data_IF_187713402365
#
_entry.id   IF_187713402365
#
_cell.length_a   1.000
_cell.length_b   1.000
_cell.length_c   1.000
_cell.angle_alpha   90.00
_cell.angle_beta   90.00
_cell.angle_gamma   90.00
#
_symmetry.space_group_name_H-M   'P 1'
#
loop_
_entity.id
_entity.type
_entity.pdbx_description
1 polymer ?
#
# COMPACT_ATOMS: atom_id res chain seq x y z
N UNK A 1 -13.10 -22.84 -64.63
CA UNK A 1 -12.97 -22.74 -63.12
C UNK A 1 -12.11 -21.80 -62.42
N UNK A 2 -12.35 -20.62 -61.69
CA UNK A 2 -11.57 -19.89 -61.59
C UNK A 2 -11.39 -19.59 -59.61
N UNK A 3 -10.23 -20.23 -59.13
CA UNK A 3 -9.95 -19.98 -57.66
C UNK A 3 -10.07 -18.71 -57.26
N UNK A 4 -10.91 -18.53 -56.34
CA UNK A 4 -10.88 -17.20 -55.55
C UNK A 4 -10.29 -17.74 -54.43
N UNK A 5 -8.66 -17.44 -54.37
CA UNK A 5 -7.83 -17.19 -52.77
C UNK A 5 -8.91 -15.98 -52.08
N UNK A 6 -9.18 -16.58 -50.99
CA UNK A 6 -9.23 -16.13 -49.38
C UNK A 6 -8.40 -15.52 -48.95
N UNK A 7 -7.85 -14.26 -48.81
CA UNK A 7 -6.78 -13.87 -47.71
C UNK A 7 -7.62 -13.57 -46.59
N UNK A 8 -7.05 -14.44 -45.68
CA UNK A 8 -7.55 -14.21 -44.11
C UNK A 8 -6.62 -13.33 -43.53
N UNK A 9 -7.23 -11.97 -43.65
CA UNK A 9 -6.77 -10.72 -43.01
C UNK A 9 -6.31 -11.99 -41.00
N UNK A 10 -5.35 -11.38 -40.32
CA UNK A 10 -4.91 -11.78 -39.23
C UNK A 10 -4.87 -10.46 -38.80
N UNK A 11 -6.42 -9.79 -37.74
CA UNK A 11 -6.39 -8.99 -36.88
C UNK A 11 -4.84 -8.58 -36.25
N UNK A 12 -4.70 -7.74 -35.53
CA UNK A 12 -3.54 -7.46 -34.81
C UNK A 12 -3.87 -7.92 -33.32
N UNK A 13 -3.53 -9.18 -33.07
CA UNK A 13 -3.31 -9.44 -31.38
C UNK A 13 -3.60 -7.84 -30.86
N UNK A 14 -4.57 -7.16 -29.90
CA UNK A 14 -4.88 -6.66 -28.97
C UNK A 14 -3.83 -6.75 -28.07
N UNK A 15 -2.90 -6.10 -27.88
CA UNK A 15 -1.96 -6.57 -26.66
C UNK A 15 -2.95 -6.16 -25.36
N UNK A 16 -3.07 -6.79 -24.85
CA UNK A 16 -3.53 -7.13 -23.36
C UNK A 16 -3.12 -6.05 -22.30
N UNK A 17 -4.24 -5.37 -21.92
CA UNK A 17 -3.85 -4.00 -21.60
C UNK A 17 -3.43 -4.19 -19.79
N UNK A 18 -2.48 -3.90 -19.01
CA UNK A 18 -2.20 -4.29 -17.83
C UNK A 18 -3.33 -3.69 -16.92
N UNK A 19 -3.47 -4.53 -15.79
CA UNK A 19 -4.23 -4.20 -14.47
C UNK A 19 -3.72 -2.41 -14.11
N UNK A 20 -4.64 -1.75 -13.77
CA UNK A 20 -4.11 -0.91 -12.56
C UNK A 20 -4.64 -1.12 -10.99
N UNK A 21 -3.67 -1.25 -10.20
CA UNK A 21 -4.11 -1.00 -8.81
C UNK A 21 -4.31 0.08 -8.02
N UNK A 22 -5.39 0.59 -7.85
CA UNK A 22 -5.75 2.28 -7.61
C UNK A 22 -6.04 2.35 -6.09
N UNK A 23 -5.23 3.71 -5.27
CA UNK A 23 -5.56 3.49 -4.54
C UNK A 23 -5.48 5.08 -3.65
N UNK A 24 -6.36 5.76 -2.83
CA UNK A 24 -5.71 7.11 -2.40
C UNK A 24 -6.95 7.68 -0.99
N UNK A 25 -6.55 8.42 -0.41
CA UNK A 25 -7.18 9.11 0.45
C UNK A 25 -8.08 9.71 0.52
N UNK A 26 -9.06 9.47 -1.24
CA UNK A 26 -10.16 10.77 -0.99
C UNK A 26 -11.32 10.43 -0.69
N UNK A 27 -11.22 9.17 0.11
CA UNK A 27 -12.92 8.88 0.66
C UNK A 27 -14.03 8.26 -0.87
N UNK A 28 -14.74 7.72 -1.01
CA UNK A 28 -15.91 8.08 -1.94
C UNK A 28 -17.40 7.98 -1.84
N UNK A 29 -17.16 9.36 -0.87
CA UNK A 29 -18.53 10.30 -1.16
C UNK A 29 -18.44 11.27 -1.90
N UNK A 30 -17.49 11.82 -2.48
CA UNK A 30 -17.54 12.75 -3.97
C UNK A 30 -16.87 12.23 -4.58
N UNK A 31 -17.11 12.51 -5.78
CA UNK A 31 -16.86 12.48 -7.56
C UNK A 31 -15.47 11.94 -8.00
N UNK A 32 -13.98 12.60 -7.04
CA UNK A 32 -12.61 12.35 -7.61
C UNK A 32 -12.38 11.38 -7.75
N UNK A 33 -12.95 10.02 -7.06
CA UNK A 33 -12.31 8.50 -7.46
C UNK A 33 -13.01 8.43 -8.87
N UNK A 34 -14.50 8.66 -8.61
CA UNK A 34 -15.12 8.35 -10.25
C UNK A 34 -14.03 9.33 -11.48
N UNK A 35 -13.90 10.50 -11.11
CA UNK A 35 -12.86 11.58 -11.96
C UNK A 35 -11.82 10.57 -12.72
N UNK A 36 -11.11 10.31 -11.54
CA UNK A 36 -9.62 9.83 -11.58
C UNK A 36 -10.12 8.60 -12.80
N UNK A 37 -11.23 7.68 -12.43
CA UNK A 37 -11.06 6.49 -13.26
C UNK A 37 -11.42 6.74 -14.82
N UNK A 38 -12.35 7.58 -14.44
CA UNK A 38 -13.04 8.25 -16.15
C UNK A 38 -11.73 9.12 -16.87
N UNK A 39 -10.75 9.47 -16.40
CA UNK A 39 -9.38 9.81 -17.30
C UNK A 39 -9.09 8.97 -17.39
N UNK A 40 -8.35 7.54 -16.65
CA UNK A 40 -7.73 6.36 -16.74
C UNK A 40 -8.49 5.73 -18.09
N UNK A 41 -9.59 5.44 -18.28
CA UNK A 41 -10.75 4.78 -19.58
C UNK A 41 -10.23 5.51 -20.65
N UNK A 42 -10.66 7.37 -20.36
CA UNK A 42 -10.50 8.03 -21.33
C UNK A 42 -9.24 7.98 -22.23
N UNK A 43 -7.81 7.53 -21.72
CA UNK A 43 -6.59 7.29 -21.99
C UNK A 43 -6.30 5.88 -22.84
N UNK A 44 -6.74 5.15 -21.50
CA UNK A 44 -6.63 3.55 -22.02
C UNK A 44 -8.36 3.07 -22.01
N UNK A 45 -8.82 2.73 -23.15
CA UNK A 45 -10.18 2.74 -23.14
C UNK A 45 -10.56 0.88 -22.82
N UNK A 46 -11.46 0.72 -21.82
CA UNK A 46 -11.39 -0.07 -21.15
C UNK A 46 -10.29 -1.16 -20.11
N UNK A 47 -9.45 -0.15 -19.84
CA UNK A 47 -8.14 -0.89 -18.79
C UNK A 47 -9.09 -1.12 -17.51
N UNK A 48 -8.51 -2.05 -16.74
CA UNK A 48 -8.83 -2.48 -15.86
C UNK A 48 -8.61 -2.27 -14.78
N UNK A 49 -9.66 -1.46 -13.76
CA UNK A 49 -8.45 -0.80 -12.61
C UNK A 49 -9.20 -1.54 -11.62
N UNK A 50 -8.94 -1.90 -10.68
CA UNK A 50 -8.78 -2.45 -9.11
C UNK A 50 -8.60 -1.86 -8.01
N UNK A 51 -9.97 -1.51 -7.50
CA UNK A 51 -9.79 -0.24 -6.36
C UNK A 51 -8.80 -1.22 -4.79
N UNK A 52 -8.23 -0.81 -4.15
CA UNK A 52 -6.97 -1.09 -2.93
C UNK A 52 -7.79 -0.85 -2.01
N UNK A 53 -8.16 0.65 -1.98
CA UNK A 53 -8.96 1.45 -1.07
C UNK A 53 -9.20 3.31 -1.34
N UNK A 54 -9.52 3.21 -1.05
CA UNK A 54 -10.12 5.07 -1.44
C UNK A 54 -10.12 5.37 0.60
N UNK A 55 -10.40 4.46 1.56
CA UNK A 55 -10.77 5.46 2.69
C UNK A 55 -9.52 4.81 3.83
N UNK A 56 -8.49 5.13 2.75
CA UNK A 56 -7.04 4.97 4.26
C UNK A 56 -7.53 6.30 4.79
N UNK A 57 -6.41 6.31 6.00
CA UNK A 57 -6.90 7.72 6.90
C UNK A 57 -6.18 8.78 6.05
N UNK A 58 -6.75 10.39 6.29
CA UNK A 58 -6.09 10.82 5.09
C UNK A 58 -4.73 11.44 5.67
N UNK A 59 -4.45 11.85 4.69
CA UNK A 59 -2.71 12.67 4.73
C UNK A 59 -1.92 11.33 5.67
N UNK A 60 -2.08 10.29 5.56
CA UNK A 60 -1.54 9.08 6.34
C UNK A 60 -0.75 8.33 5.22
N UNK A 61 0.52 8.91 5.12
CA UNK A 61 1.40 8.33 4.21
C UNK A 61 1.87 6.88 4.54
N UNK A 62 2.28 6.54 5.75
CA UNK A 62 2.47 5.01 6.71
C UNK A 62 2.16 4.44 5.94
N UNK A 63 0.55 4.48 6.50
CA UNK A 63 -0.66 3.60 6.23
C UNK A 63 -0.67 3.28 4.90
N UNK A 64 -0.39 4.07 3.97
CA UNK A 64 -0.22 4.33 2.52
C UNK A 64 0.36 3.25 2.09
N UNK A 65 1.63 3.27 2.59
CA UNK A 65 2.78 2.63 2.06
C UNK A 65 2.93 0.97 2.76
N UNK A 66 2.16 0.78 3.69
CA UNK A 66 1.63 -0.84 4.06
C UNK A 66 0.79 -1.38 3.41
N UNK A 67 -0.17 -0.61 3.14
CA UNK A 67 -1.45 -0.71 2.48
C UNK A 67 -1.09 -1.51 1.12
N UNK A 68 0.45 -0.72 -0.06
CA UNK A 68 0.53 -0.89 -0.93
C UNK A 68 1.42 -1.88 -0.86
N UNK A 69 2.33 -2.23 -0.31
CA UNK A 69 3.18 -3.07 0.01
C UNK A 69 2.55 -4.47 0.24
N UNK A 70 1.59 -4.24 1.05
CA UNK A 70 0.59 -5.77 1.37
C UNK A 70 -0.26 -6.18 0.36
N UNK A 71 -0.59 -5.40 -0.62
CA UNK A 71 -1.51 -5.34 -1.82
C UNK A 71 -0.53 -6.01 -2.48
N UNK A 72 0.16 -5.26 -3.21
CA UNK A 72 1.58 -5.14 -4.65
C UNK A 72 1.29 -6.91 -4.81
N UNK A 73 1.86 -7.88 -3.50
CA UNK A 73 2.62 -9.49 -4.21
C UNK A 73 1.27 -10.05 -4.58
N UNK A 74 0.01 -9.26 -4.25
CA UNK A 74 -1.31 -10.43 -5.37
C UNK A 74 -1.74 -9.91 -6.94
N UNK A 75 -0.93 -9.07 -7.00
CA UNK A 75 -1.25 -8.46 -8.38
C UNK A 75 0.17 -9.04 -9.57
N UNK A 76 -1.17 -8.88 -10.27
CA UNK A 76 0.06 -9.47 -11.80
C UNK A 76 1.80 -8.58 -11.92
N UNK A 77 2.70 -9.38 -11.90
CA UNK A 77 3.85 -8.59 -11.83
C UNK A 77 4.20 -7.42 -13.04
N UNK A 78 3.41 -7.23 -14.30
CA UNK A 78 3.02 -6.12 -14.90
C UNK A 78 2.28 -5.43 -14.52
N UNK A 79 1.50 -5.25 -13.52
CA UNK A 79 0.65 -4.01 -12.82
C UNK A 79 1.07 -2.85 -12.57
N UNK A 80 0.50 -2.66 -13.33
CA UNK A 80 0.42 -0.82 -12.55
C UNK A 80 -0.32 -0.81 -11.94
N UNK A 81 0.43 0.68 -10.31
CA UNK A 81 -0.32 0.89 -9.14
C UNK A 81 -0.34 2.39 -9.33
N UNK A 82 -1.75 3.08 -9.49
CA UNK A 82 -1.91 4.78 -9.47
C UNK A 82 -1.89 4.73 -7.40
N UNK A 83 -1.10 5.46 -6.87
CA UNK A 83 -1.19 5.76 -5.48
C UNK A 83 -1.25 6.99 -4.75
N UNK A 84 -2.34 7.72 -4.32
CA UNK A 84 -2.85 9.10 -4.17
C UNK A 84 -2.80 9.04 -2.67
N UNK A 85 -1.74 8.81 -2.14
CA UNK A 85 -1.94 9.76 -0.57
C UNK A 85 -1.01 11.15 -0.75
N UNK A 86 -1.65 12.31 -1.12
CA UNK A 86 -0.58 13.34 -1.18
C UNK A 86 -0.78 14.78 -0.27
N UNK A 87 -0.11 14.69 0.57
CA UNK A 87 -0.18 16.10 1.50
C UNK A 87 0.15 17.17 1.40
N UNK A 88 1.42 17.01 0.32
CA UNK A 88 2.36 17.70 -0.69
C UNK A 88 1.80 18.19 -1.71
N UNK A 89 0.59 18.44 -1.89
CA UNK A 89 -0.34 18.41 -3.53
C UNK A 89 -0.01 19.73 -3.63
N UNK A 90 0.39 20.08 -4.97
CA UNK A 90 0.75 21.61 -5.50
C UNK A 90 2.36 22.23 -4.69
N UNK A 91 3.07 21.17 -4.18
CA UNK A 91 4.36 21.51 -3.79
C UNK A 91 5.33 21.42 -4.83
N UNK A 92 6.58 21.37 -3.97
CA UNK A 92 7.84 21.01 -5.04
C UNK A 92 7.83 19.56 -4.83
N UNK A 93 7.35 18.94 -4.13
CA UNK A 93 7.35 17.37 -3.88
C UNK A 93 7.14 16.82 -5.77
N UNK A 94 7.81 15.85 -5.92
CA UNK A 94 7.93 15.35 -7.18
C UNK A 94 6.76 14.29 -7.90
N UNK A 95 6.16 14.10 -8.71
CA UNK A 95 5.08 13.44 -9.37
C UNK A 95 6.27 12.10 -10.17
N UNK A 96 6.10 10.86 -9.60
CA UNK A 96 6.94 9.66 -10.14
C UNK A 96 6.18 8.68 -11.01
N UNK A 97 7.24 7.94 -11.79
CA UNK A 97 6.77 6.74 -11.85
C UNK A 97 8.35 5.64 -12.27
N UNK A 98 8.11 4.82 -11.41
CA UNK A 98 9.15 3.98 -10.83
C UNK A 98 8.59 2.61 -11.10
N UNK A 99 9.94 1.23 -11.51
CA UNK A 99 9.66 -0.01 -11.80
C UNK A 99 10.55 -0.87 -11.06
N UNK A 100 9.53 -1.53 -10.20
CA UNK A 100 10.26 -2.37 -9.03
C UNK A 100 10.95 -3.65 -9.95
N UNK A 101 12.09 -4.11 -9.03
CA UNK A 101 12.65 -5.59 -9.55
C UNK A 101 11.70 -6.83 -10.54
N UNK A 102 10.34 -6.75 -9.57
CA UNK A 102 9.03 -7.34 -10.11
C UNK A 102 8.42 -7.10 -11.03
N UNK A 103 8.80 -6.14 -12.05
CA UNK A 103 8.48 -5.81 -13.13
C UNK A 103 6.91 -4.78 -13.01
N UNK A 104 6.77 -4.74 -11.95
CA UNK A 104 5.54 -3.67 -10.95
C UNK A 104 6.01 -1.99 -11.48
N UNK A 105 4.66 -1.56 -11.65
CA UNK A 105 5.17 0.35 -12.52
C UNK A 105 4.38 0.61 -11.19
N UNK A 106 4.74 1.96 -10.54
CA UNK A 106 4.02 2.81 -9.51
C UNK A 106 4.10 3.98 -9.86
N UNK A 107 3.31 4.56 -9.67
CA UNK A 107 2.84 6.03 -10.42
C UNK A 107 2.31 6.73 -8.78
N UNK A 108 2.95 7.70 -8.03
CA UNK A 108 2.56 8.25 -7.01
C UNK A 108 3.59 9.02 -6.97
N UNK A 109 3.23 10.28 -5.56
CA UNK A 109 4.16 11.29 -5.41
C UNK A 109 5.14 10.94 -4.47
N UNK A 110 5.92 11.25 -4.75
CA UNK A 110 7.65 11.12 -4.20
C UNK A 110 7.79 11.70 -2.63
N UNK A 111 6.78 10.91 -1.98
CA UNK A 111 6.72 11.23 -0.64
C UNK A 111 6.91 10.11 0.91
N UNK A 112 7.66 9.55 0.19
CA UNK A 112 8.18 7.94 1.05
C UNK A 112 6.57 6.80 0.59
N UNK A 113 5.84 6.63 0.06
CA UNK A 113 5.29 5.64 -0.17
C UNK A 113 5.68 4.60 -1.08
N UNK A 114 6.55 4.97 -1.08
CA UNK A 114 7.32 3.32 -1.81
C UNK A 114 8.41 2.80 -1.14
N UNK A 115 8.44 3.31 0.25
CA UNK A 115 9.37 2.79 1.22
C UNK A 115 9.49 1.31 1.18
N UNK A 116 8.47 0.82 1.65
CA UNK A 116 8.58 -0.85 1.93
C UNK A 116 8.32 -1.83 0.91
N UNK A 117 7.78 -0.61 -0.44
CA UNK A 117 8.10 -1.88 -1.48
C UNK A 117 9.65 -1.80 -2.13
N UNK A 118 10.10 -0.86 -2.13
CA UNK A 118 11.89 -0.53 -2.33
C UNK A 118 12.47 -1.76 -1.69
N UNK A 119 12.20 -1.58 -0.16
CA UNK A 119 12.83 -2.82 0.89
C UNK A 119 12.93 -3.66 0.44
N UNK A 120 11.31 -4.43 0.22
CA UNK A 120 11.18 -5.72 0.03
C UNK A 120 11.56 -6.05 -2.00
N UNK A 121 11.02 -5.56 -2.70
CA UNK A 121 11.30 -5.39 -4.43
C UNK A 121 12.35 -4.95 -5.03
N UNK A 122 13.03 -3.81 -4.41
CA UNK A 122 13.96 -2.67 -4.60
C UNK A 122 13.42 -1.90 -6.08
N UNK A 123 13.80 -1.04 -6.48
CA UNK A 123 13.14 -0.16 -7.60
C UNK A 123 14.63 0.16 -8.24
N UNK A 124 14.17 -0.56 -9.85
CA UNK A 124 15.21 -0.85 -10.99
C UNK A 124 15.31 1.00 -11.55
N UNK A 125 14.38 1.21 -11.53
CA UNK A 125 14.89 2.76 -12.42
C UNK A 125 13.38 3.51 -12.13
N UNK A 126 13.37 5.05 -12.02
CA UNK A 126 11.76 6.06 -11.94
C UNK A 126 12.48 7.30 -12.57
N UNK A 127 11.38 7.65 -13.36
CA UNK A 127 11.14 9.13 -13.60
C UNK A 127 10.48 9.89 -12.95
N UNK A 128 10.58 11.47 -12.79
CA UNK A 128 9.89 12.12 -12.69
C UNK A 128 8.95 13.23 -13.81
N UNK A 129 7.35 12.86 -13.64
CA UNK A 129 6.44 13.31 -14.38
C UNK A 129 6.64 14.40 -14.64
N UNK A 130 6.91 15.16 -15.43
CA UNK A 130 7.20 16.25 -16.36
C UNK A 130 6.75 16.12 -17.92
N UNK A 131 6.62 15.12 -18.46
CA UNK A 131 5.95 15.08 -19.96
C UNK A 131 4.38 15.60 -20.22
N UNK A 132 4.21 16.26 -20.34
CA UNK A 132 3.27 17.21 -21.03
C UNK A 132 1.79 16.32 -21.66
N UNK A 133 2.19 15.54 -21.92
CA UNK A 133 1.47 14.31 -23.25
C UNK A 133 1.48 13.00 -22.32
N UNK A 134 2.37 13.08 -20.95
CA UNK A 134 1.45 11.91 -19.81
C UNK A 134 0.71 12.78 -19.08
N UNK A 135 0.00 13.73 -18.68
CA UNK A 135 -0.68 14.45 -18.18
C UNK A 135 -2.22 14.43 -18.86
N UNK A 136 -3.09 15.30 -18.09
CA UNK A 136 -3.96 15.90 -19.12
C UNK A 136 -4.54 16.97 -19.34
N UNK A 137 -3.03 17.39 -20.00
CA UNK A 137 -2.40 18.64 -21.22
C UNK A 137 -2.33 19.75 -20.37
N UNK A 138 -3.39 20.82 -20.73
CA UNK A 138 -2.73 22.24 -20.10
C UNK A 138 -3.96 22.09 -19.25
N UNK A 139 -3.08 23.53 -17.87
CA UNK A 139 -4.41 23.28 -16.75
C UNK A 139 -4.14 22.43 -15.76
N UNK A 140 -2.98 21.93 -15.36
CA UNK A 140 -2.91 21.71 -14.34
C UNK A 140 -3.35 22.19 -12.58
N UNK A 141 -4.16 21.64 -12.12
CA UNK A 141 -4.69 22.13 -10.68
C UNK A 141 -3.68 22.30 -9.89
N UNK A 142 -3.78 22.91 -9.12
CA UNK A 142 -2.71 22.75 -7.88
C UNK A 142 -2.94 21.88 -6.53
N UNK A 143 -4.52 21.47 -6.76
CA UNK A 143 -5.06 21.10 -5.90
C UNK A 143 -5.16 19.61 -6.14
N UNK A 144 -5.37 18.82 -7.52
CA UNK A 144 -6.08 17.29 -7.87
C UNK A 144 -4.93 17.15 -8.83
N UNK A 145 -3.78 17.07 -8.45
CA UNK A 145 -2.87 16.03 -9.41
C UNK A 145 -3.13 14.69 -9.50
N UNK A 146 -3.63 14.17 -8.37
CA UNK A 146 -4.82 12.60 -8.57
C UNK A 146 -5.33 11.98 -10.41
N UNK A 147 -6.13 13.42 -10.61
CA UNK A 147 -6.61 13.61 -12.27
C UNK A 147 -5.66 13.87 -13.07
N UNK A 148 -4.50 15.08 -12.54
CA UNK A 148 -4.27 15.84 -13.69
C UNK A 148 -2.84 14.83 -14.62
N UNK A 149 -2.49 14.46 -13.24
CA UNK A 149 -0.62 13.95 -13.31
C UNK A 149 -1.10 11.91 -13.15
N UNK A 150 -1.43 11.86 -12.13
CA UNK A 150 -0.97 10.31 -11.73
C UNK A 150 -2.46 9.35 -12.43
N UNK A 151 -3.37 10.00 -12.44
CA UNK A 151 -4.61 8.90 -13.60
C UNK A 151 -3.98 8.81 -14.55
N UNK A 152 -3.73 9.88 -15.85
CA UNK A 152 -3.22 9.75 -17.28
C UNK A 152 -1.88 8.76 -17.10
N UNK A 153 -0.92 9.42 -16.15
CA UNK A 153 0.63 8.95 -16.24
C UNK A 153 0.39 7.17 -15.86
N UNK A 154 -0.61 6.76 -15.12
CA UNK A 154 -1.04 5.53 -14.86
C UNK A 154 -1.50 4.82 -15.97
N UNK A 155 -2.60 5.10 -16.55
CA UNK A 155 -3.18 4.93 -17.46
C UNK A 155 -2.05 4.41 -19.18
N UNK A 156 -1.39 5.41 -19.38
CA UNK A 156 -0.17 5.17 -20.33
C UNK A 156 0.61 4.39 -20.14
N UNK A 157 0.90 3.95 -18.84
CA UNK A 157 1.75 2.72 -18.59
C UNK A 157 0.84 1.19 -18.62
N UNK A 158 -0.26 1.68 -18.34
CA UNK A 158 -1.08 0.41 -18.32
C UNK A 158 -1.60 0.22 -19.71
N UNK A 159 -1.68 1.12 -20.71
CA UNK A 159 -2.03 0.91 -22.00
C UNK A 159 -0.57 0.16 -23.01
N UNK A 160 0.86 0.19 -21.93
CA UNK A 160 1.70 -0.10 -22.46
C UNK A 160 2.57 0.94 -23.84
N UNK A 161 2.15 1.71 -22.88
CA UNK A 161 3.14 3.29 -23.80
C UNK A 161 4.39 2.94 -23.39
N UNK A 162 5.74 3.88 -23.88
CA UNK A 162 7.09 3.38 -23.41
C UNK A 162 7.21 4.45 -22.01
N UNK A 163 7.09 4.13 -20.74
CA UNK A 163 6.45 4.82 -19.52
C UNK A 163 8.14 5.81 -19.42
N UNK A 164 9.01 5.36 -19.62
CA UNK A 164 10.25 6.55 -19.90
C UNK A 164 10.06 7.73 -20.24
N UNK A 165 9.16 7.89 -21.21
CA UNK A 165 8.62 9.03 -21.52
C UNK A 165 7.92 9.99 -20.74
N UNK A 166 7.96 9.84 -19.65
CA UNK A 166 7.22 10.51 -18.41
C UNK A 166 8.05 11.78 -18.36
N UNK A 167 9.13 11.33 -18.31
CA UNK A 167 9.91 12.40 -18.13
C UNK A 167 11.72 12.17 -18.21
N UNK A 168 12.12 13.06 -16.97
CA UNK A 168 13.75 12.98 -16.40
C UNK A 168 13.65 11.94 -15.99
N UNK A 169 15.06 11.03 -16.16
CA UNK A 169 15.80 9.68 -14.91
C UNK A 169 15.69 10.44 -13.71
N UNK A 170 15.38 9.74 -12.59
CA UNK A 170 15.97 9.95 -11.27
C UNK A 170 16.87 9.00 -10.59
N UNK A 171 17.94 9.54 -9.67
CA UNK A 171 18.70 8.89 -8.65
C UNK A 171 17.77 8.17 -7.88
N UNK A 172 17.83 6.69 -8.44
CA UNK A 172 16.78 5.91 -7.16
C UNK A 172 16.85 5.95 -5.68
N UNK A 173 18.47 6.58 -5.42
CA UNK A 173 19.11 6.56 -4.03
C UNK A 173 18.69 7.42 -3.43
N UNK A 174 17.89 8.46 -4.18
CA UNK A 174 16.97 9.81 -3.46
C UNK A 174 15.95 9.67 -3.18
N UNK A 175 15.01 9.12 -3.69
CA UNK A 175 13.95 8.80 -3.65
C UNK A 175 13.57 8.70 -2.18
N UNK A 176 12.46 9.54 -1.91
CA UNK A 176 11.94 9.37 -0.58
C UNK A 176 11.55 8.67 0.44
N UNK A 177 12.08 8.50 1.40
CA UNK A 177 11.84 7.53 2.01
C UNK A 177 11.47 7.84 3.43
N UNK A 178 10.57 6.89 3.87
CA UNK A 178 9.86 7.16 5.55
C UNK A 178 10.90 6.53 6.30
N UNK A 179 10.65 7.05 6.90
CA UNK A 179 11.49 6.40 8.69
C UNK A 179 10.72 5.80 9.35
N UNK A 180 10.39 3.95 9.03
CA UNK A 180 9.21 2.97 9.29
C UNK A 180 10.32 2.34 10.04
N UNK A 181 10.09 2.27 11.75
CA UNK A 181 10.90 1.48 12.48
C UNK A 181 10.06 0.38 12.97
N UNK A 182 11.05 -0.77 12.83
CA UNK A 182 10.56 -2.35 13.29
C UNK A 182 10.53 -1.92 14.66
N UNK A 183 10.06 -2.72 15.50
CA UNK A 183 9.96 -3.17 17.04
C UNK A 183 11.54 -3.83 17.26
N UNK A 184 12.44 -3.14 18.70
CA UNK A 184 13.98 -3.04 18.84
C UNK A 184 13.54 -4.29 20.00
N UNK A 185 14.35 -5.03 20.31
CA UNK A 185 14.39 -5.83 20.86
C UNK A 185 15.88 -5.07 22.18
N UNK A 186 15.92 -5.18 23.31
CA UNK A 186 17.13 -4.86 24.06
C UNK A 186 17.06 -6.25 25.75
N UNK A 187 17.92 -5.47 26.62
CA UNK A 187 18.10 -6.22 27.85
C UNK A 187 16.77 -6.20 28.69
N UNK A 188 15.61 -5.35 28.54
CA UNK A 188 14.38 -5.56 29.12
C UNK A 188 13.01 -6.13 28.55
N UNK A 189 13.47 -6.47 27.18
CA UNK A 189 12.55 -6.49 26.52
C UNK A 189 12.16 -6.22 24.88
N UNK A 190 11.09 -6.12 23.79
CA UNK A 190 10.78 -5.81 22.86
C UNK A 190 10.15 -4.35 23.47
N UNK A 191 10.25 -3.48 22.56
CA UNK A 191 9.79 -2.00 22.40
C UNK A 191 9.52 -2.04 21.08
N UNK A 192 8.29 -1.62 20.70
CA UNK A 192 7.15 -1.21 19.80
C UNK A 192 6.37 -0.27 19.70
N UNK A 193 5.51 -0.35 18.51
CA UNK A 193 4.52 1.02 18.85
C UNK A 193 3.41 0.20 17.54
N UNK A 194 2.28 0.34 17.75
CA UNK A 194 0.95 0.54 17.57
C UNK A 194 1.25 1.37 16.07
N UNK A 195 0.69 0.36 15.02
CA UNK A 195 1.01 0.74 13.34
C UNK A 195 -0.18 1.56 13.06
N UNK A 196 -1.26 0.94 13.49
CA UNK A 196 -2.40 1.18 12.76
C UNK A 196 -3.60 0.07 13.47
N UNK A 197 -5.25 -0.26 13.04
CA UNK A 197 -5.86 -0.67 12.99
C UNK A 197 -6.67 -1.84 11.97
N UNK A 198 -6.91 -2.94 12.21
CA UNK A 198 -7.02 -3.67 11.12
C UNK A 198 -8.95 -3.64 10.45
N UNK A 199 -9.17 -2.67 9.69
CA UNK A 199 -10.57 -1.73 9.23
C UNK A 199 -11.65 -2.03 10.27
N UNK A 200 -12.79 -2.50 9.76
CA UNK A 200 -13.86 -2.49 11.00
C UNK A 200 -13.80 -3.33 12.14
N UNK A 201 -12.53 -3.93 12.50
CA UNK A 201 -12.66 -5.25 13.32
C UNK A 201 -11.90 -4.53 14.71
N UNK A 202 -11.05 -3.46 14.13
CA UNK A 202 -10.47 -2.52 15.04
C UNK A 202 -9.38 -3.14 15.65
N UNK A 203 -8.94 -4.45 15.24
CA UNK A 203 -7.72 -5.29 15.45
C UNK A 203 -6.61 -4.25 15.55
N UNK A 204 -5.76 -4.49 16.74
CA UNK A 204 -4.02 -3.55 16.92
C UNK A 204 -3.01 -4.57 15.80
N UNK A 205 -2.74 -3.87 14.28
CA UNK A 205 -1.66 -4.23 13.65
C UNK A 205 0.21 -3.03 14.54
N UNK A 206 0.71 -3.91 15.05
CA UNK A 206 2.00 -3.78 16.06
C UNK A 206 2.76 -3.38 15.24
N UNK A 207 4.14 -2.97 15.00
CA UNK A 207 5.55 -2.68 14.44
C UNK A 207 6.61 -3.87 14.67
N UNK A 208 6.06 -5.35 14.92
CA UNK A 208 6.43 -6.56 15.35
C UNK A 208 6.25 -7.19 14.47
N UNK A 209 7.37 -7.54 13.74
CA UNK A 209 7.62 -8.73 12.43
C UNK A 209 7.67 -10.19 13.38
N UNK A 210 7.01 -11.23 13.42
CA UNK A 210 6.68 -12.36 13.60
C UNK A 210 8.00 -12.97 14.10
N UNK A 211 9.26 -12.57 12.94
CA UNK A 211 10.75 -13.40 13.50
C UNK A 211 11.45 -12.63 14.69
N UNK A 212 11.03 -11.13 14.65
CA UNK A 212 11.50 -10.18 16.14
C UNK A 212 10.59 -10.78 17.24
N UNK A 213 8.94 -11.17 17.05
CA UNK A 213 8.08 -11.71 18.31
C UNK A 213 9.08 -12.96 18.81
N UNK A 214 8.92 -13.81 17.88
CA UNK A 214 9.79 -15.04 18.52
C UNK A 214 10.93 -15.09 18.96
N UNK A 215 11.90 -14.32 19.03
CA UNK A 215 12.96 -14.43 19.44
C UNK A 215 12.81 -13.89 21.40
N UNK A 216 11.72 -13.23 21.60
CA UNK A 216 11.01 -13.43 23.15
C UNK A 216 11.32 -14.73 23.87
N UNK A 217 11.20 -15.70 23.08
CA UNK A 217 10.72 -17.25 23.24
C UNK A 217 9.20 -17.55 24.27
N UNK A 218 8.00 -16.82 23.55
CA UNK A 218 6.78 -17.12 23.44
C UNK A 218 6.56 -18.12 22.40
N UNK A 219 5.73 -18.92 22.89
CA UNK A 219 5.16 -20.04 22.03
C UNK A 219 3.19 -19.96 22.23
N UNK A 220 2.81 -20.35 21.22
CA UNK A 220 1.24 -20.86 21.50
C UNK A 220 1.03 -21.26 22.84
N UNK A 221 0.06 -20.85 23.02
CA UNK A 221 -1.21 -20.95 24.55
C UNK A 221 -0.13 -20.36 25.41
N UNK A 222 0.90 -19.78 25.31
CA UNK A 222 1.73 -18.73 26.43
C UNK A 222 0.91 -17.88 26.88
N UNK A 223 0.88 -17.11 27.77
CA UNK A 223 0.48 -15.72 28.68
C UNK A 223 1.28 -14.98 28.35
N UNK A 224 1.18 -13.56 27.40
CA UNK A 224 1.68 -12.56 27.37
C UNK A 224 1.79 -11.75 27.82
N UNK A 225 2.70 -11.12 28.45
CA UNK A 225 2.07 -9.92 29.17
C UNK A 225 2.55 -8.29 28.24
N UNK A 226 2.48 -7.44 28.52
CA UNK A 226 2.22 -6.66 27.55
C UNK A 226 2.02 -5.37 28.49
N UNK A 227 2.84 -4.04 28.43
CA UNK A 227 2.58 -2.59 28.73
C UNK A 227 2.27 -2.13 27.67
N UNK A 228 1.25 -1.41 27.17
CA UNK A 228 0.55 -0.91 26.23
C UNK A 228 -0.35 0.11 27.16
N UNK A 229 0.67 1.17 26.47
CA UNK A 229 -0.47 2.49 26.24
C UNK A 229 -0.26 2.94 27.82
N UNK A 230 1.04 2.50 28.89
CA UNK A 230 1.34 3.09 29.98
C UNK A 230 0.44 2.00 31.13
N UNK A 231 -0.49 1.07 30.34
CA UNK A 231 -1.12 -0.27 31.31
C UNK A 231 -0.68 -1.42 31.00
N UNK A 232 -0.84 -1.70 32.25
CA UNK A 232 0.17 -3.59 31.93
C UNK A 232 -0.78 -4.55 31.44
N UNK A 233 -1.14 -5.55 30.97
CA UNK A 233 -2.12 -6.46 30.60
C UNK A 233 -1.09 -8.07 30.30
N UNK A 234 -2.17 -8.91 30.47
CA UNK A 234 -1.91 -10.35 29.76
C UNK A 234 -2.47 -11.16 28.83
N UNK A 235 -2.14 -11.50 27.47
CA UNK A 235 -3.27 -12.38 26.56
C UNK A 235 -2.71 -13.62 26.06
N UNK A 236 -3.17 -14.27 25.82
CA UNK A 236 -2.77 -15.75 25.07
C UNK A 236 -2.09 -15.34 24.29
N UNK A 237 -1.37 -16.11 23.65
CA UNK A 237 -0.51 -15.68 22.10
C UNK A 237 -0.97 -17.12 21.39
N UNK A 238 -2.14 -16.96 20.56
CA UNK A 238 -3.18 -18.32 20.38
C UNK A 238 -2.76 -17.80 18.76
N UNK A 239 -3.29 -19.32 17.81
CA UNK A 239 -3.28 -18.75 16.44
C UNK A 239 -4.11 -18.59 15.60
N UNK A 240 -5.09 -18.49 15.68
CA UNK A 240 -6.45 -17.95 15.54
C UNK A 240 -7.71 -17.69 16.05
N UNK A 241 -8.53 -16.51 16.37
CA UNK A 241 -9.58 -15.69 17.07
C UNK A 241 -10.55 -17.23 17.75
N UNK A 242 -10.38 -18.39 16.90
CA UNK A 242 -11.63 -19.02 17.52
C UNK A 242 -11.10 -19.87 18.61
N UNK A 243 -9.65 -19.83 19.10
CA UNK A 243 -8.40 -20.70 19.87
C UNK A 243 -9.32 -19.70 21.38
N UNK A 244 -9.96 -18.72 21.38
CA UNK A 244 -10.36 -17.61 22.72
C UNK A 244 -12.06 -17.38 22.45
N UNK A 245 -12.59 -17.61 23.46
CA UNK A 245 -14.41 -17.69 23.89
C UNK A 245 -14.46 -16.23 23.19
N UNK A 246 -15.37 -15.86 22.15
CA UNK A 246 -16.10 -14.90 22.05
C UNK A 246 -15.87 -13.65 23.27
N UNK A 247 -15.47 -12.76 22.96
CA UNK A 247 -14.87 -11.46 24.06
C UNK A 247 -13.88 -11.43 24.65
N UNK A 248 -12.96 -12.60 24.07
CA UNK A 248 -11.74 -12.57 25.06
C UNK A 248 -10.85 -12.30 23.91
N UNK A 249 -9.59 -11.86 24.87
CA UNK A 249 -7.90 -10.83 24.05
C UNK A 249 -7.67 -12.31 23.43
N UNK A 250 -6.35 -11.81 22.62
CA UNK A 250 -5.56 -12.40 21.89
C UNK A 250 -4.23 -12.00 21.07
N UNK A 251 -3.31 -12.69 21.34
CA UNK A 251 -2.09 -11.84 20.32
C UNK A 251 -2.38 -13.09 19.39
N UNK A 252 -1.82 -12.64 18.13
CA UNK A 252 -1.91 -13.63 16.77
C UNK A 252 -1.11 -13.12 15.75
N UNK A 253 -0.32 -13.61 15.10
CA UNK A 253 0.29 -13.38 14.22
C UNK A 253 -0.73 -13.17 12.72
N UNK A 254 -0.92 -11.87 12.14
CA UNK A 254 -1.59 -11.61 11.12
C UNK A 254 -1.12 -12.02 9.86
N UNK A 255 -2.32 -11.74 8.89
CA UNK A 255 -1.81 -12.50 7.77
C UNK A 255 -0.63 -11.91 6.72
N UNK A 256 -0.27 -10.73 7.19
CA UNK A 256 0.84 -10.33 6.43
C UNK A 256 2.69 -10.44 7.67
N UNK A 257 2.38 -11.28 8.54
CA UNK A 257 3.18 -11.81 9.76
C UNK A 257 3.65 -11.11 10.58
N UNK A 258 2.98 -9.84 11.30
CA UNK A 258 3.09 -8.99 11.86
C UNK A 258 2.39 -9.71 13.48
N UNK A 259 2.99 -9.15 14.48
CA UNK A 259 1.94 -9.77 15.69
C UNK A 259 0.86 -8.61 15.69
N UNK A 260 -0.16 -9.12 15.98
CA UNK A 260 -1.02 -8.58 16.62
C UNK A 260 -2.44 -8.41 17.48
N UNK A 261 -2.99 -7.45 18.14
CA UNK A 261 -3.92 -7.73 19.55
C UNK A 261 -5.21 -7.77 19.07
N UNK A 262 -6.37 -8.60 19.50
CA UNK A 262 -7.64 -8.88 18.77
C UNK A 262 -8.81 -8.97 20.29
N UNK A 263 -9.95 -9.42 19.90
CA UNK A 263 -10.48 -9.77 20.80
C UNK A 263 -11.81 -10.35 19.61
N UNK A 264 -11.91 -11.52 20.51
CA UNK A 264 -12.73 -12.69 19.42
C UNK A 264 -14.52 -11.81 19.38
N UNK A 265 -14.34 -11.48 17.94
CA UNK A 265 -16.07 -10.92 17.80
C UNK A 265 -16.00 -9.17 18.61
N UNK A 266 -14.98 -9.24 18.86
CA UNK A 266 -15.02 -7.24 19.36
C UNK A 266 -13.87 -6.34 18.78
N UNK A 267 -14.27 -4.83 18.99
CA UNK A 267 -13.14 -4.52 18.82
C UNK A 267 -12.19 -3.74 19.93
N UNK A 268 -10.89 -4.34 19.17
CA UNK A 268 -9.66 -4.02 20.55
C UNK A 268 -9.63 -2.21 20.66
N UNK A 269 -9.75 -1.65 19.58
CA UNK A 269 -9.30 -0.16 19.74
C UNK A 269 -10.47 0.58 20.49
N UNK A 270 -11.33 0.21 20.03
CA UNK A 270 -12.74 0.72 21.42
C UNK A 270 -12.81 0.46 22.30
N UNK A 271 -12.50 -0.96 22.72
CA UNK A 271 -12.46 -1.01 24.38
C UNK A 271 -11.39 -0.48 25.11
N UNK A 272 -10.30 -0.71 24.42
CA UNK A 272 -9.23 -0.53 25.26
C UNK A 272 -8.64 1.58 24.97
N UNK A 273 -9.70 1.54 24.26
CA UNK A 273 -8.81 2.72 23.71
C UNK A 273 -7.92 3.44 23.11
N UNK A 274 -6.82 2.17 22.64
CA UNK A 274 -6.09 2.44 21.78
C UNK A 274 -5.55 2.11 20.43
N UNK A 275 -4.69 3.33 19.58
CA UNK A 275 -4.70 3.03 18.34
C UNK A 275 -3.60 3.79 18.09
N UNK A 276 -3.04 3.74 16.82
CA UNK A 276 -2.05 3.97 16.33
C UNK A 276 -1.33 5.08 16.96
N UNK A 277 0.49 4.84 17.12
CA UNK A 277 1.21 5.74 18.10
C UNK A 277 1.30 5.25 19.27
N UNK A 278 0.36 4.76 19.48
CA UNK A 278 0.71 3.80 21.54
C UNK A 278 2.09 2.87 21.63
N UNK A 279 2.72 3.48 22.42
CA UNK A 279 4.13 2.58 22.49
C UNK A 279 3.42 1.25 23.50
N UNK A 280 4.42 0.10 23.53
CA UNK A 280 4.02 -0.96 24.07
C UNK A 280 5.90 -1.75 24.29
N UNK A 281 5.73 -2.24 25.17
CA UNK A 281 7.01 -3.60 25.77
C UNK A 281 6.26 -4.92 25.85
N UNK A 282 6.90 -5.71 26.06
CA UNK A 282 6.94 -7.19 25.65
C UNK A 282 8.05 -7.68 26.23
N UNK A 283 8.44 -8.08 27.76
CA UNK A 283 9.38 -8.82 28.84
C UNK A 283 9.76 -9.98 27.43
N UNK A 284 10.94 -10.37 27.86
CA UNK A 284 11.25 -11.98 27.39
C UNK A 284 10.64 -12.66 28.67
N UNK A 285 10.23 -13.99 28.03
CA UNK A 285 9.95 -15.22 28.07
C UNK A 285 10.94 -15.64 29.65
#
# INVERSE_FOLDING_TARGET
MALAAASILFAPAQQQQKVIGFMTDFDVKDDAVGICKAVMDGVAPGVRVIDITHQSEPYNIAMGARFLAGSAPYFPKDAVFVVVIDPGVGSTRKAIIARSRVGQTFVLPDNGLLTLVQDRDGIVEAHEITNPAWMIGSGISSTFHGRDIFSPAGAHAARGDDWTQAGSVLDVSKLVRLDLHNATINTTGLHGQVIGTDGPFGNLVLNVPAETFAQLGYKLDDEVPIDLAGKHYAFPFVKTFSDVPVGKELFYIDSRGRLSLGINQRNFSETYKVGEGADLTIPKK
#
